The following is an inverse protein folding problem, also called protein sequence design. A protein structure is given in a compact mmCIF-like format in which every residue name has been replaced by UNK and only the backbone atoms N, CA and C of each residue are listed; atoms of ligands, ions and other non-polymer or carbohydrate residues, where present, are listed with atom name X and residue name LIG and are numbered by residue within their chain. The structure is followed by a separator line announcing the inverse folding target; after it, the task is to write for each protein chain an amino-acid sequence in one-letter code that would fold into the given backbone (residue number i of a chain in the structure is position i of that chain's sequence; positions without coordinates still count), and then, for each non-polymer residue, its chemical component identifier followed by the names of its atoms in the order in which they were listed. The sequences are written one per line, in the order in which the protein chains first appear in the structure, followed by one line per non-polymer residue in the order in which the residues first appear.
data_IF_003614790461
#
_entry.id   IF_003614790461
#
_cell.length_a   1.000
_cell.length_b   1.000
_cell.length_c   1.000
_cell.angle_alpha   90.00
_cell.angle_beta   90.00
_cell.angle_gamma   90.00
#
_symmetry.space_group_name_H-M   'P 1'
#
loop_
_entity.id
_entity.type
_entity.pdbx_description
1 polymer ?
#
# COMPACT_ATOMS: atom_id res chain seq x y z
N UNK A 1 -21.81 4.82 -2.70
CA UNK A 1 -22.04 6.17 -2.82
C UNK A 1 -20.57 6.58 -2.94
N UNK A 2 -20.16 7.31 -3.57
CA UNK A 2 -18.63 8.36 -3.20
C UNK A 2 -18.13 9.06 -1.90
N UNK A 3 -17.31 8.65 -1.34
CA UNK A 3 -17.13 9.34 -0.46
C UNK A 3 -16.86 11.22 0.01
N UNK A 4 -16.41 11.09 0.68
CA UNK A 4 -15.91 12.50 0.76
C UNK A 4 -14.60 12.99 -0.19
N UNK A 5 -13.49 11.91 0.28
CA UNK A 5 -11.71 12.40 0.02
C UNK A 5 -12.21 12.19 -1.57
N UNK A 6 -13.07 11.13 -2.17
CA UNK A 6 -12.74 10.73 -3.58
C UNK A 6 -13.66 11.94 -4.14
N UNK A 7 -14.38 12.64 -3.95
CA UNK A 7 -15.10 14.00 -4.17
C UNK A 7 -13.74 14.66 -4.54
N UNK A 8 -13.31 14.78 -3.49
CA UNK A 8 -12.23 16.26 -3.19
C UNK A 8 -11.32 15.87 -4.32
N UNK A 9 -10.99 14.53 -4.51
CA UNK A 9 -9.41 14.50 -5.37
C UNK A 9 -10.33 14.41 -6.73
N UNK A 10 -11.34 13.77 -6.91
CA UNK A 10 -11.72 14.29 -8.19
C UNK A 10 -12.30 15.73 -8.90
N UNK A 11 -12.50 16.26 -7.73
CA UNK A 11 -12.19 17.78 -7.96
C UNK A 11 -10.95 18.37 -8.59
N UNK A 12 -10.14 18.05 -8.20
CA UNK A 12 -8.77 18.59 -8.39
C UNK A 12 -8.03 18.06 -9.78
N UNK A 13 -7.94 16.59 -9.78
CA UNK A 13 -7.79 15.45 -10.96
C UNK A 13 -8.74 15.38 -12.24
N UNK A 14 -9.74 16.28 -11.80
CA UNK A 14 -11.09 16.08 -13.35
C UNK A 14 -11.06 15.10 -13.54
N UNK A 15 -11.59 14.91 -15.03
CA UNK A 15 -11.90 14.07 -15.86
C UNK A 15 -11.00 12.61 -15.70
N UNK A 16 -9.41 13.42 -15.57
CA UNK A 16 -8.32 12.43 -15.90
C UNK A 16 -7.97 11.41 -14.63
N UNK A 17 -8.42 11.30 -13.62
CA UNK A 17 -8.46 10.54 -12.14
C UNK A 17 -7.72 9.66 -12.78
N UNK A 18 -6.48 9.32 -12.28
CA UNK A 18 -6.18 7.59 -12.59
C UNK A 18 -7.11 6.91 -11.38
N UNK A 19 -7.54 5.71 -11.94
CA UNK A 19 -8.24 4.60 -10.95
C UNK A 19 -7.30 4.43 -9.87
N UNK A 20 -6.04 4.53 -9.67
CA UNK A 20 -5.58 4.21 -8.33
C UNK A 20 -5.48 5.21 -7.70
N UNK A 21 -5.56 6.28 -7.90
CA UNK A 21 -6.27 7.57 -6.87
C UNK A 21 -7.45 7.53 -6.18
N UNK A 22 -8.10 7.33 -7.25
CA UNK A 22 -9.36 6.93 -6.42
C UNK A 22 -9.98 5.88 -5.67
N UNK A 23 -9.00 4.76 -5.95
CA UNK A 23 -8.90 3.33 -4.84
C UNK A 23 -8.42 3.94 -3.32
N UNK A 24 -7.23 5.13 -3.98
CA UNK A 24 -6.62 5.47 -2.70
C UNK A 24 -7.68 6.17 -1.49
N UNK A 25 -8.37 6.88 -2.48
CA UNK A 25 -9.01 8.26 -1.73
C UNK A 25 -10.30 7.24 -0.93
N UNK A 26 -10.88 6.03 -1.67
CA UNK A 26 -11.77 4.88 -0.88
C UNK A 26 -11.13 4.69 0.06
N UNK A 27 -9.95 4.21 0.09
CA UNK A 27 -9.73 3.59 1.08
C UNK A 27 -9.60 4.64 1.85
N UNK A 28 -9.51 5.44 2.24
CA UNK A 28 -9.47 6.87 3.34
C UNK A 28 -10.97 6.79 3.80
N UNK A 29 -11.98 7.24 2.52
CA UNK A 29 -13.46 7.17 3.04
C UNK A 29 -14.18 6.18 3.99
N UNK A 30 -13.41 4.50 3.65
CA UNK A 30 -13.66 3.71 4.23
C UNK A 30 -12.86 3.46 5.42
N UNK A 31 -12.35 4.40 6.27
CA UNK A 31 -11.83 4.53 7.34
C UNK A 31 -10.36 4.88 7.87
N UNK A 32 -9.44 4.20 6.77
CA UNK A 32 -8.27 4.25 6.86
C UNK A 32 -7.70 5.44 7.07
N UNK A 33 -6.54 5.83 8.33
CA UNK A 33 -5.92 7.10 7.82
C UNK A 33 -4.92 6.98 6.91
N UNK A 34 -4.95 8.34 6.16
CA UNK A 34 -3.78 8.85 4.99
C UNK A 34 -2.16 8.06 6.11
N UNK A 35 -2.03 8.41 6.66
CA UNK A 35 -0.54 8.10 7.88
C UNK A 35 -0.77 6.34 7.70
N UNK A 36 -1.62 5.53 7.91
CA UNK A 36 -1.54 3.82 8.07
C UNK A 36 -1.30 3.82 6.08
N UNK A 37 -2.22 4.18 5.29
CA UNK A 37 -2.22 3.90 3.74
C UNK A 37 -0.62 4.12 3.53
N UNK A 38 -0.05 5.57 4.01
CA UNK A 38 1.29 5.81 3.42
C UNK A 38 2.27 4.90 3.87
N UNK A 39 2.10 4.76 5.12
CA UNK A 39 2.99 3.68 5.95
C UNK A 39 3.23 2.28 5.21
N UNK A 40 1.59 2.12 4.55
CA UNK A 40 1.76 0.85 3.69
C UNK A 40 2.01 0.88 2.64
N UNK A 41 2.00 2.10 1.81
CA UNK A 41 3.00 2.10 0.82
C UNK A 41 4.50 2.50 0.71
N UNK A 42 4.92 2.55 2.10
CA UNK A 42 6.70 2.96 2.34
C UNK A 42 6.54 4.20 1.88
N UNK A 43 5.76 5.40 2.48
CA UNK A 43 5.84 6.99 2.65
C UNK A 43 5.10 7.75 3.57
N UNK A 44 5.26 9.15 3.33
CA UNK A 44 5.02 9.66 4.54
C UNK A 44 3.68 9.90 4.36
N UNK A 45 2.66 10.45 5.81
CA UNK A 45 1.03 10.90 5.01
C UNK A 45 0.86 12.13 4.35
N UNK A 46 2.27 13.13 4.42
CA UNK A 46 2.16 14.34 3.70
C UNK A 46 2.08 14.14 2.09
N UNK A 47 2.77 12.87 1.45
CA UNK A 47 2.59 12.41 0.00
C UNK A 47 1.57 11.60 -0.35
N UNK A 48 0.48 11.15 0.25
CA UNK A 48 -0.62 10.80 0.44
C UNK A 48 -1.32 11.76 -0.19
N UNK A 49 -1.29 12.73 1.26
CA UNK A 49 -2.30 14.19 1.04
C UNK A 49 -2.04 15.39 -0.17
N UNK A 50 -1.01 15.50 -1.07
CA UNK A 50 0.02 15.54 -1.77
C UNK A 50 -0.69 14.79 -2.86
N UNK A 51 -0.53 13.46 -3.14
CA UNK A 51 -1.20 13.04 -4.33
C UNK A 51 -2.82 13.11 -4.64
N UNK A 52 -3.57 12.80 -3.43
CA UNK A 52 -4.88 13.26 -3.27
C UNK A 52 -5.29 14.85 -3.91
N UNK A 53 -4.20 15.89 -3.64
CA UNK A 53 -4.53 16.82 -4.13
C UNK A 53 -3.53 16.97 -5.44
N UNK A 54 -3.17 16.13 -6.29
CA UNK A 54 -2.26 16.56 -7.51
C UNK A 54 -1.04 17.54 -7.19
N UNK A 55 -0.71 17.20 -6.58
CA UNK A 55 0.50 18.23 -5.98
C UNK A 55 1.78 17.93 -5.35
N UNK A 56 1.73 15.92 -5.56
CA UNK A 56 2.99 15.38 -5.47
C UNK A 56 3.90 15.73 -6.35
N UNK A 57 5.41 16.18 -6.10
CA UNK A 57 6.06 16.23 -7.49
C UNK A 57 7.21 14.95 -7.60
N UNK A 58 6.83 14.07 -6.85
CA UNK A 58 8.10 12.81 -6.60
C UNK A 58 7.34 11.56 -8.28
N UNK A 59 7.60 10.94 -8.22
CA UNK A 59 7.53 9.74 -9.34
C UNK A 59 6.39 9.14 -9.18
N UNK A 60 5.13 9.80 -9.57
CA UNK A 60 4.03 9.16 -10.07
C UNK A 60 3.26 7.51 -10.15
N UNK A 61 4.72 7.21 -10.85
CA UNK A 61 4.31 5.51 -11.53
C UNK A 61 5.14 4.96 -10.71
N UNK A 62 5.49 5.62 -9.73
CA UNK A 62 6.58 4.10 -8.55
C UNK A 62 5.17 3.86 -7.48
N UNK A 63 4.67 5.39 -7.62
CA UNK A 63 3.33 5.27 -6.52
C UNK A 63 2.46 4.91 -6.98
N UNK A 64 2.21 4.41 -8.09
CA UNK A 64 1.13 3.91 -8.36
C UNK A 64 1.32 2.26 -8.70
N UNK A 65 2.49 1.69 -8.69
CA UNK A 65 3.21 0.20 -8.77
C UNK A 65 2.44 -0.08 -7.14
N UNK A 66 2.83 0.61 -6.10
CA UNK A 66 2.66 0.02 -5.37
C UNK A 66 1.08 0.05 -4.75
N UNK A 67 0.54 1.03 -5.23
CA UNK A 67 -1.00 1.52 -5.05
C UNK A 67 -1.52 0.09 -5.32
N UNK A 68 -1.48 -0.28 -6.55
CA UNK A 68 -1.88 -1.22 -7.39
C UNK A 68 -1.54 -2.52 -6.49
N UNK A 69 -0.37 -2.68 -6.56
CA UNK A 69 0.54 -4.18 -5.11
C UNK A 69 -0.44 -4.20 -4.28
N UNK A 70 -0.78 -2.79 -3.50
CA UNK A 70 -1.04 -3.51 -2.19
C UNK A 70 -2.69 -3.04 -1.82
N UNK A 71 -3.78 -2.21 -2.61
CA UNK A 71 -4.71 -1.70 -2.25
C UNK A 71 -5.57 -2.44 -3.74
N UNK A 72 -5.25 -2.57 -4.74
CA UNK A 72 -5.80 -2.89 -5.87
C UNK A 72 -6.11 -4.40 -5.48
N UNK A 73 -4.44 -5.18 -5.70
CA UNK A 73 -4.39 -6.02 -5.87
C UNK A 73 -5.36 -7.25 -4.37
N UNK A 74 -6.60 -8.10 -5.42
CA UNK A 74 -7.49 -8.63 -4.66
C UNK A 74 -6.85 -9.70 -3.84
N UNK A 75 -5.80 -10.52 -4.83
CA UNK A 75 -5.44 -11.97 -3.78
C UNK A 75 -3.78 -11.64 -4.37
N UNK A 76 -2.56 -12.38 -3.60
CA UNK A 76 -1.82 -12.67 -3.13
C UNK A 76 -0.85 -13.55 -3.10
N UNK A 77 -0.24 -14.90 -4.11
CA UNK A 77 -0.20 -15.95 -3.49
C UNK A 77 1.32 -16.17 -2.45
N UNK A 78 0.49 -16.06 -1.36
CA UNK A 78 2.06 -16.14 -0.62
C UNK A 78 3.03 -17.68 -0.03
N UNK A 79 3.61 -17.67 -0.18
CA UNK A 79 4.50 -19.43 -0.04
C UNK A 79 4.40 -19.81 1.08
N UNK A 80 3.61 -19.40 2.48
CA UNK A 80 3.35 -19.79 3.96
C UNK A 80 2.39 -19.19 4.07
N UNK A 81 1.36 -18.70 3.73
CA UNK A 81 0.32 -18.08 4.28
C UNK A 81 -0.85 -18.83 2.97
N UNK A 82 -0.70 -18.96 2.02
CA UNK A 82 -1.64 -19.55 0.78
C UNK A 82 -2.01 -18.57 0.24
N UNK A 83 -3.75 -17.98 -0.52
CA UNK A 83 -3.88 -16.96 -1.13
C UNK A 83 -4.34 -15.82 0.17
N UNK A 84 -3.38 -14.63 0.01
CA UNK A 84 -3.83 -13.65 0.65
C UNK A 84 -4.18 -12.32 -0.39
N UNK A 85 -4.63 -11.55 0.82
CA UNK A 85 -5.11 -9.69 0.20
C UNK A 85 -3.88 -9.10 -0.22
N UNK A 86 -3.60 -7.95 -0.88
CA UNK A 86 -2.59 -7.25 -0.94
C UNK A 86 -2.13 -6.54 0.58
N UNK A 87 -2.47 -6.23 0.99
CA UNK A 87 -2.72 -5.59 1.97
C UNK A 87 -2.19 -6.60 3.26
N UNK A 88 -3.31 -7.69 3.49
CA UNK A 88 -2.60 -8.51 4.09
C UNK A 88 -1.09 -9.05 3.89
N UNK A 89 -0.89 -9.13 2.85
CA UNK A 89 0.70 -9.74 2.68
C UNK A 89 1.64 -8.44 3.12
N UNK A 90 1.06 -7.15 3.19
CA UNK A 90 1.93 -6.28 3.43
C UNK A 90 2.01 -6.39 4.93
N UNK A 91 0.81 -6.39 5.45
CA UNK A 91 1.07 -6.73 7.20
C UNK A 91 2.26 -7.46 7.73
N UNK A 92 1.88 -8.52 7.22
CA UNK A 92 2.99 -9.70 7.56
C UNK A 92 4.09 -9.37 7.40
N UNK A 93 4.52 -8.50 6.14
CA UNK A 93 6.11 -8.17 5.45
C UNK A 93 6.75 -7.33 6.49
N UNK A 94 5.34 -6.70 7.33
CA UNK A 94 5.75 -5.08 8.44
C UNK A 94 5.98 -6.17 9.94
N UNK A 95 5.68 -6.90 10.07
CA UNK A 95 5.58 -7.73 11.36
C UNK A 95 7.11 -8.12 12.22
N UNK A 96 7.77 -7.54 12.94
CA UNK A 96 8.96 -7.55 13.52
C UNK A 96 9.12 -9.23 13.63
N UNK A 97 10.66 -9.66 13.30
CA UNK A 97 11.56 -10.82 13.38
C UNK A 97 10.65 -11.57 14.53
N UNK A 98 9.96 -12.29 14.71
CA UNK A 98 9.67 -13.37 16.14
C UNK A 98 10.34 -15.12 16.18
N UNK A 99 10.99 -15.19 17.22
CA UNK A 99 11.33 -16.67 17.29
C UNK A 99 10.18 -17.52 18.29
N UNK A 100 9.63 -16.79 18.91
CA UNK A 100 8.19 -17.28 19.67
C UNK A 100 7.26 -18.63 18.64
N UNK A 101 7.50 -18.64 17.10
CA UNK A 101 6.95 -19.53 16.81
C UNK A 101 7.54 -19.76 15.30
N UNK A 102 7.42 -21.22 14.83
CA UNK A 102 8.04 -21.60 13.77
C UNK A 102 7.72 -21.64 12.56
N UNK A 103 6.37 -20.70 12.36
CA UNK A 103 5.76 -20.33 11.16
C UNK A 103 6.05 -18.59 11.37
N UNK A 104 6.00 -17.78 12.11
CA UNK A 104 7.04 -16.58 12.33
C UNK A 104 7.87 -16.80 11.64
N UNK A 105 8.56 -17.44 12.03
CA UNK A 105 9.93 -17.72 11.48
C UNK A 105 10.27 -17.86 9.79
N UNK A 106 9.45 -19.08 9.30
CA UNK A 106 8.96 -19.53 8.10
C UNK A 106 8.92 -18.42 7.10
N UNK A 107 7.84 -17.66 7.93
CA UNK A 107 7.49 -16.23 6.75
C UNK A 107 8.38 -15.14 6.94
N UNK A 108 8.92 -15.09 8.32
CA UNK A 108 9.80 -14.23 7.44
C UNK A 108 11.16 -14.26 6.74
N UNK A 109 11.51 -15.63 6.92
CA UNK A 109 12.21 -15.99 6.02
C UNK A 109 11.85 -15.90 4.62
N UNK A 110 10.45 -16.53 4.13
CA UNK A 110 9.89 -16.47 2.85
C UNK A 110 9.62 -14.93 2.42
N UNK A 111 9.60 -13.85 3.14
CA UNK A 111 8.95 -12.55 3.14
C UNK A 111 10.59 -11.98 2.94
N UNK A 112 11.89 -12.63 3.26
CA UNK A 112 13.82 -11.87 3.24
C UNK A 112 13.63 -12.40 1.51
N UNK A 113 13.24 -13.61 1.07
CA UNK A 113 13.08 -13.92 -0.60
C UNK A 113 12.28 -13.44 -1.25
N UNK A 114 11.17 -12.43 -0.91
CA UNK A 114 10.03 -12.45 -1.75
C UNK A 114 10.52 -11.02 -2.78
N UNK A 115 10.34 -11.15 -4.26
CA UNK A 115 10.38 -10.21 -4.86
C UNK A 115 9.27 -9.04 -4.79
N UNK A 116 8.17 -9.48 -4.22
CA UNK A 116 6.85 -8.58 -3.47
C UNK A 116 7.16 -7.74 -1.97
N UNK A 117 7.89 -8.39 -1.21
CA UNK A 117 8.69 -7.70 -0.25
C UNK A 117 9.02 -6.35 -0.47
N UNK A 118 7.87 -5.16 -0.13
CA UNK A 118 8.41 -3.60 0.15
C UNK A 118 9.10 -3.17 0.87
N UNK A 119 9.83 -4.14 2.15
CA UNK A 119 10.56 -4.04 3.56
C UNK A 119 12.11 -4.02 2.40
N UNK A 120 12.15 -5.19 1.94
CA UNK A 120 13.97 -5.28 1.51
C UNK A 120 14.39 -4.21 0.68
N UNK A 121 12.66 -3.43 -0.19
CA UNK A 121 13.51 -2.57 -1.53
C UNK A 121 13.59 -1.58 -0.98
N UNK A 122 13.69 -1.11 0.37
CA UNK A 122 13.73 0.10 1.14
C UNK A 122 14.73 0.38 2.20
N UNK A 123 15.55 -1.34 2.37
CA UNK A 123 16.35 -1.37 3.36
C UNK A 123 17.86 -1.18 2.25
N UNK A 124 18.26 0.34 1.79
CA UNK A 124 19.28 0.17 1.58
C UNK A 124 19.56 1.77 1.65
N UNK A 125 20.21 2.20 2.62
CA UNK A 125 20.54 3.28 3.60
C UNK A 125 21.68 3.04 4.34
#
# INVERSE_FOLDING_TARGET
MSGLKERQAQAVWGVAMPDWVQALAREVDAGRSQASLARALGYCAATISQVLANKYPGNLARMEIRVRAVIMSSRVDCPELGEITGLECLDQQRRPFSSASGRAVRLWRACQACERNLQNKEGGA
#
